data_IF_390348577058
#
_entry.id   IF_390348577058
#
_cell.length_a   1.000
_cell.length_b   1.000
_cell.length_c   1.000
_cell.angle_alpha   90.00
_cell.angle_beta   90.00
_cell.angle_gamma   90.00
#
_symmetry.space_group_name_H-M   'P 1'
#
loop_
_entity.id
_entity.type
_entity.pdbx_description
1 polymer ?
#
# COMPACT_ATOMS: atom_id res chain seq x y z
N UNK A 1 -4.48 2.50 14.85
CA UNK A 1 -4.35 3.30 13.56
C UNK A 1 -3.46 4.29 13.41
N UNK A 2 -3.25 5.02 14.57
CA UNK A 2 -2.19 5.83 14.72
C UNK A 2 -0.85 5.37 14.46
N UNK A 3 -0.64 3.86 15.49
CA UNK A 3 0.61 3.65 15.48
C UNK A 3 1.33 2.97 14.05
N UNK A 4 0.61 2.78 13.65
CA UNK A 4 0.83 1.98 12.36
C UNK A 4 1.76 2.96 11.08
N UNK A 5 0.60 4.10 10.75
CA UNK A 5 1.39 5.18 9.87
C UNK A 5 2.45 5.84 10.40
N UNK A 6 2.71 5.63 12.08
CA UNK A 6 3.78 6.40 12.77
C UNK A 6 5.49 5.77 12.26
N UNK A 7 4.82 4.28 12.49
CA UNK A 7 6.41 3.39 11.54
C UNK A 7 6.15 3.12 10.52
N UNK A 8 5.00 3.56 9.46
CA UNK A 8 5.22 2.77 8.44
C UNK A 8 6.80 4.43 7.70
N UNK A 9 6.15 5.64 8.34
CA UNK A 9 7.01 6.64 8.10
C UNK A 9 8.05 6.56 8.44
N UNK A 10 9.07 5.14 9.06
CA UNK A 10 10.14 4.77 9.73
C UNK A 10 10.89 4.01 8.21
N UNK A 11 10.32 4.00 7.52
CA UNK A 11 10.41 2.91 6.35
C UNK A 11 10.25 3.69 5.61
N UNK A 12 10.86 4.81 4.81
CA UNK A 12 10.39 5.87 3.48
C UNK A 12 9.35 5.84 2.88
N UNK A 13 8.87 5.66 2.80
CA UNK A 13 7.26 5.77 2.98
C UNK A 13 7.44 7.30 1.89
N UNK A 14 6.48 7.18 0.77
CA UNK A 14 6.47 8.00 -0.32
C UNK A 14 5.31 8.34 0.06
N UNK A 15 4.09 7.70 -0.25
CA UNK A 15 2.48 7.62 -0.46
C UNK A 15 1.67 6.44 0.26
N UNK A 16 0.75 6.72 1.06
CA UNK A 16 -0.43 5.71 1.52
C UNK A 16 -1.74 6.01 0.75
N UNK A 17 -2.18 4.98 0.22
CA UNK A 17 -3.76 4.87 -0.34
C UNK A 17 -4.17 4.18 0.61
N UNK A 18 -5.38 4.36 1.12
CA UNK A 18 -6.59 3.30 1.23
C UNK A 18 -8.03 3.40 0.58
N UNK A 19 -8.50 2.37 0.23
CA UNK A 19 -9.91 1.91 0.01
C UNK A 19 -10.51 1.39 1.28
N UNK A 20 -11.63 1.88 1.59
CA UNK A 20 -12.11 1.29 3.05
C UNK A 20 -13.09 0.53 1.85
N UNK A 21 -13.06 -0.99 1.81
CA UNK A 21 -13.83 -2.04 1.31
C UNK A 21 -14.60 -2.15 2.37
N UNK A 22 -15.89 -3.09 2.01
CA UNK A 22 -16.90 -3.68 2.42
C UNK A 22 -16.47 -4.63 3.67
N UNK A 23 -15.49 -5.75 3.35
CA UNK A 23 -14.80 -6.76 4.24
C UNK A 23 -13.68 -6.55 4.78
N UNK A 24 -12.64 -6.03 4.16
CA UNK A 24 -11.41 -5.38 4.99
C UNK A 24 -10.98 -4.28 4.02
N UNK A 25 -10.39 -3.14 5.05
CA UNK A 25 -9.41 -1.88 3.91
C UNK A 25 -8.57 -2.83 3.20
N UNK A 26 -8.52 -2.40 1.92
CA UNK A 26 -6.84 -2.40 1.30
C UNK A 26 -5.93 -0.91 0.96
N UNK A 27 -4.85 -1.41 1.41
CA UNK A 27 -3.54 -0.66 1.79
C UNK A 27 -3.12 -0.68 0.39
N UNK A 28 -2.98 0.93 -0.57
CA UNK A 28 -1.56 0.56 -0.98
C UNK A 28 -0.84 1.84 -0.71
N UNK A 29 0.56 1.26 -1.01
CA UNK A 29 2.03 1.76 0.31
C UNK A 29 3.32 1.57 -0.82
N UNK A 30 3.82 3.28 -1.01
CA UNK A 30 4.65 3.22 -2.06
C UNK A 30 6.19 3.71 -1.17
N UNK A 31 6.76 3.43 -1.47
CA UNK A 31 8.51 2.77 -0.66
C UNK A 31 9.41 2.72 -1.49
N UNK A 32 10.78 2.82 -0.98
CA UNK A 32 11.83 2.71 -1.76
C UNK A 32 12.49 1.27 -1.09
N UNK A 33 11.56 0.73 -0.96
CA UNK A 33 11.99 -0.54 0.28
C UNK A 33 11.01 -1.61 0.36
N UNK A 34 10.42 -1.54 -0.72
CA UNK A 34 8.88 -2.55 -0.62
C UNK A 34 9.13 -3.88 0.25
N UNK A 35 10.13 -4.77 -0.03
CA UNK A 35 10.44 -6.13 0.84
C UNK A 35 10.75 -6.04 2.23
N UNK A 36 11.16 -4.56 2.56
CA UNK A 36 11.69 -4.36 3.77
C UNK A 36 10.29 -4.35 4.50
N UNK A 37 9.46 -3.40 4.08
CA UNK A 37 7.93 -3.05 4.33
C UNK A 37 6.98 -4.40 4.87
N UNK A 38 7.12 -4.64 3.40
CA UNK A 38 6.73 -5.86 3.28
C UNK A 38 6.77 -7.00 4.53
N UNK A 39 7.77 -7.90 4.50
CA UNK A 39 7.95 -8.41 5.84
C UNK A 39 7.84 -7.60 7.45
N UNK A 40 7.80 -6.46 7.57
CA UNK A 40 7.78 -5.44 8.56
C UNK A 40 5.68 -6.37 9.08
N UNK A 41 5.29 -6.04 7.84
CA UNK A 41 3.74 -6.36 8.02
C UNK A 41 3.27 -7.52 8.19
N UNK A 42 3.84 -8.09 7.24
CA UNK A 42 3.36 -10.11 7.64
C UNK A 42 4.01 -10.27 9.26
N UNK A 43 5.07 -9.71 9.89
CA UNK A 43 5.48 -10.15 11.23
C UNK A 43 4.24 -9.33 12.04
N UNK A 44 3.32 -8.72 11.62
CA UNK A 44 2.46 -8.05 12.93
C UNK A 44 0.69 -8.45 12.57
N UNK A 45 0.61 -9.80 12.84
CA UNK A 45 -1.19 -10.67 13.41
C UNK A 45 -1.41 -9.14 13.83
N UNK A 46 -1.42 -8.29 14.15
CA UNK A 46 -2.43 -7.02 14.62
C UNK A 46 -3.03 -6.16 13.01
N UNK A 47 -2.32 -6.92 11.84
CA UNK A 47 -2.66 -6.12 10.95
C UNK A 47 -3.96 -6.81 10.09
N UNK A 48 -5.33 -6.26 9.67
CA UNK A 48 -6.76 -6.34 9.43
C UNK A 48 -6.25 -6.19 7.67
N UNK A 49 -6.17 -6.51 7.25
CA UNK A 49 -6.34 -5.35 5.91
C UNK A 49 -5.82 -6.19 4.56
N UNK A 50 -5.80 -6.02 3.61
CA UNK A 50 -4.91 -6.70 2.34
C UNK A 50 -4.02 -5.40 2.01
N UNK A 51 -2.67 -5.71 1.29
CA UNK A 51 -1.91 -4.42 1.49
C UNK A 51 -1.12 -4.82 0.41
N UNK A 52 -0.82 -3.68 -0.84
CA UNK A 52 0.24 -3.76 -1.98
C UNK A 52 1.21 -2.66 -1.64
N UNK A 53 2.37 -3.35 -1.24
CA UNK A 53 3.37 -2.68 -1.43
C UNK A 53 4.23 -2.76 -2.34
N UNK A 54 4.82 -1.03 -2.84
CA UNK A 54 5.17 -1.11 -4.44
C UNK A 54 6.35 -0.03 -4.33
N UNK A 55 7.07 -0.38 -4.99
CA UNK A 55 8.28 0.79 -5.52
C UNK A 55 7.82 1.62 -6.62
N UNK A 56 8.30 2.96 -6.55
CA UNK A 56 7.82 3.78 -7.77
C UNK A 56 8.12 3.45 -8.51
N UNK A 57 9.44 2.53 -9.15
CA UNK A 57 9.36 2.30 -10.66
C UNK A 57 8.37 0.66 -10.81
N UNK A 58 7.89 0.41 -9.83
CA UNK A 58 7.00 -0.39 -10.10
C UNK A 58 5.37 -0.16 -10.15
N UNK A 59 5.13 1.05 -9.79
CA UNK A 59 4.09 1.61 -9.69
C UNK A 59 4.13 2.41 -11.28
N UNK A 60 4.97 2.94 -11.94
CA UNK A 60 5.05 2.88 -13.54
C UNK A 60 4.81 1.74 -14.20
N UNK A 61 5.43 0.74 -13.69
CA UNK A 61 4.89 -0.55 -14.55
C UNK A 61 3.87 -0.79 -14.18
N UNK A 62 3.15 -0.74 -13.65
CA UNK A 62 1.40 -1.46 -13.42
C UNK A 62 0.57 0.21 -14.04
N UNK A 63 0.99 0.96 -14.30
CA UNK A 63 0.33 1.94 -14.92
C UNK A 63 -0.04 1.27 -16.39
N UNK A 64 1.19 0.87 -16.63
CA UNK A 64 1.07 -0.23 -18.27
C UNK A 64 1.00 -1.20 -18.24
N UNK A 65 0.83 -1.66 -16.85
CA UNK A 65 0.15 -3.19 -17.26
C UNK A 65 -1.18 -3.17 -17.33
N UNK A 66 -1.90 -4.48 -17.80
CA UNK A 66 -3.22 -4.09 -18.28
C UNK A 66 -4.08 -5.44 -16.92
N UNK A 67 -3.39 -6.06 -15.99
CA UNK A 67 -3.56 -6.82 -15.04
C UNK A 67 -4.96 -6.57 -13.96
N UNK A 68 -5.49 -7.40 -13.64
CA UNK A 68 -6.77 -6.96 -12.94
C UNK A 68 -5.77 -6.34 -11.07
N UNK A 69 -4.82 -7.08 -10.88
CA UNK A 69 -4.36 -6.47 -9.75
C UNK A 69 -3.78 -4.86 -9.81
N UNK A 70 -3.26 -5.11 -11.11
CA UNK A 70 -2.79 -3.44 -11.72
C UNK A 70 -4.22 -2.21 -11.49
N UNK A 71 -5.42 -2.64 -12.29
CA UNK A 71 -6.36 -2.32 -12.06
C UNK A 71 -6.99 -1.85 -10.38
N UNK A 72 -6.98 -2.50 -9.46
CA UNK A 72 -7.37 -2.54 -7.91
C UNK A 72 -5.82 -1.86 -7.14
N UNK A 73 -4.96 -2.01 -7.79
CA UNK A 73 -3.82 -1.02 -7.03
C UNK A 73 -4.14 0.48 -7.36
N UNK A 74 -4.11 0.60 -8.85
CA UNK A 74 -4.73 2.02 -9.35
C UNK A 74 -5.81 2.62 -9.19
N UNK A 75 -7.05 1.69 -9.09
CA UNK A 75 -7.97 2.53 -8.26
C UNK A 75 -7.78 3.27 -7.03
N UNK A 76 -6.87 1.95 -5.94
CA UNK A 76 -7.10 2.45 -4.84
C UNK A 76 -5.94 3.78 -4.70
N UNK A 77 -5.17 4.14 -5.86
CA UNK A 77 -4.40 5.44 -6.12
C UNK A 77 -5.27 6.53 -6.35
N UNK A 78 -6.34 6.33 -7.10
CA UNK A 78 -7.14 6.84 -7.91
C UNK A 78 -8.38 7.26 -6.78
N UNK A 79 -8.98 6.56 -6.60
CA UNK A 79 -10.27 6.84 -5.61
C UNK A 79 -10.07 6.83 -4.02
N UNK A 80 -8.59 6.04 -3.53
CA UNK A 80 -8.69 5.96 -2.25
C UNK A 80 -8.35 7.20 -1.97
N UNK A 81 -8.40 7.19 -0.29
CA UNK A 81 -8.36 8.55 0.69
C UNK A 81 -6.35 8.48 1.00
N UNK A 82 -6.13 9.20 0.52
CA UNK A 82 -4.38 9.05 0.67
C UNK A 82 -4.33 10.01 2.41
N UNK A 83 -3.59 8.66 2.66
CA UNK A 83 -3.06 8.97 4.49
C UNK A 83 -1.67 9.98 4.62
N UNK A 84 -1.10 9.53 3.80
CA UNK A 84 0.48 10.12 3.87
C UNK A 84 0.72 11.39 2.61
#
# INVERSE_FOLDING_TARGET
>A
MTDLIEKLREFNVEEIYLIEGEEVPFYTIITKDPEELMKFLEERDDFEGDVAVLSPGELESLKEAKSEIAVTVMNAIEKGKKLL
#
